data_IF_175956906362
#
_entry.id   IF_175956906362
#
_cell.length_a   1.000
_cell.length_b   1.000
_cell.length_c   1.000
_cell.angle_alpha   90.00
_cell.angle_beta   90.00
_cell.angle_gamma   90.00
#
_symmetry.space_group_name_H-M   'P 1'
#
loop_
_entity.id
_entity.type
_entity.pdbx_description
1 polymer ?
#
# COMPACT_ATOMS: atom_id res chain seq x y z
N UNK A 1 -34.40 56.39 7.88
CA UNK A 1 -33.82 55.38 7.93
C UNK A 1 -34.07 54.73 6.58
N UNK A 2 -33.32 53.94 5.65
CA UNK A 2 -33.33 52.92 4.93
C UNK A 2 -32.76 51.96 4.91
N UNK A 3 -33.67 51.40 5.52
CA UNK A 3 -32.32 49.82 5.46
C UNK A 3 -32.48 49.10 4.60
N UNK A 4 -30.83 48.52 4.11
CA UNK A 4 -30.32 47.92 2.72
C UNK A 4 -30.44 46.54 3.31
N UNK A 5 -31.84 45.51 2.50
CA UNK A 5 -32.12 43.70 2.92
C UNK A 5 -30.61 43.22 2.28
N UNK A 6 -29.72 43.14 3.09
CA UNK A 6 -28.42 42.13 2.19
C UNK A 6 -29.82 40.50 2.01
N UNK A 7 -29.71 40.37 0.85
CA UNK A 7 -29.73 39.13 0.44
C UNK A 7 -28.70 38.12 0.93
N UNK A 8 -29.25 37.08 1.22
CA UNK A 8 -28.31 36.58 1.50
C UNK A 8 -27.56 35.64 0.12
N UNK A 9 -26.35 35.69 -0.34
CA UNK A 9 -25.53 35.55 -1.78
C UNK A 9 -25.28 33.51 -1.58
N UNK A 10 -26.31 32.83 -2.33
CA UNK A 10 -26.55 31.82 -2.48
C UNK A 10 -24.73 31.45 -2.86
N UNK A 11 -24.03 30.59 -1.84
CA UNK A 11 -23.16 30.23 -2.07
C UNK A 11 -22.88 29.67 -3.07
N UNK A 12 -22.71 29.51 -4.28
CA UNK A 12 -22.45 28.82 -6.00
C UNK A 12 -21.52 28.24 -4.73
N UNK A 13 -21.99 26.89 -4.41
CA UNK A 13 -21.53 25.83 -4.34
C UNK A 13 -21.07 24.95 -5.58
N UNK A 14 -19.74 26.04 -6.56
CA UNK A 14 -19.25 25.49 -7.28
C UNK A 14 -18.90 24.07 -6.92
N UNK A 15 -19.84 23.17 -7.83
CA UNK A 15 -19.71 21.82 -7.71
C UNK A 15 -18.74 21.55 -8.80
N UNK A 16 -17.28 21.61 -7.84
CA UNK A 16 -16.12 21.04 -8.22
C UNK A 16 -16.30 19.84 -8.48
N UNK A 17 -16.23 19.49 -9.68
CA UNK A 17 -16.24 17.87 -10.54
C UNK A 17 -14.95 17.49 -9.77
N UNK A 18 -15.47 17.11 -8.65
CA UNK A 18 -13.88 16.04 -8.22
C UNK A 18 -13.48 15.22 -9.04
N UNK A 19 -12.19 15.51 -9.61
CA UNK A 19 -11.45 14.37 -10.65
C UNK A 19 -11.93 12.75 -10.27
N UNK A 20 -12.17 12.74 -9.02
CA UNK A 20 -12.39 11.15 -8.60
C UNK A 20 -13.74 11.20 -8.14
N UNK A 21 -14.60 10.33 -8.75
CA UNK A 21 -15.84 9.93 -7.93
C UNK A 21 -15.45 9.08 -7.05
N UNK A 22 -14.39 8.42 -6.53
CA UNK A 22 -14.68 7.33 -5.52
C UNK A 22 -14.02 8.21 -4.18
N UNK A 23 -15.02 7.55 -2.92
CA UNK A 23 -15.01 8.45 -1.60
C UNK A 23 -13.49 8.18 -1.49
N UNK A 24 -12.74 9.05 -0.82
CA UNK A 24 -11.68 8.88 0.19
C UNK A 24 -11.61 7.78 1.19
N UNK A 25 -10.91 6.81 0.73
CA UNK A 25 -10.16 5.69 2.36
C UNK A 25 -9.55 6.21 3.25
N UNK A 26 -9.28 6.40 4.12
CA UNK A 26 -8.30 6.96 4.65
C UNK A 26 -6.86 5.96 5.42
N UNK A 27 -7.46 4.85 4.89
CA UNK A 27 -6.12 3.76 5.29
C UNK A 27 -6.22 2.85 4.35
N UNK A 28 -5.13 2.18 4.23
CA UNK A 28 -4.81 1.84 3.08
C UNK A 28 -4.21 0.43 3.74
N UNK A 29 -4.56 -0.85 4.13
CA UNK A 29 -4.01 -1.72 4.28
C UNK A 29 -3.48 -2.76 3.84
N UNK A 30 -2.75 -3.84 3.85
CA UNK A 30 -2.89 -5.16 3.35
C UNK A 30 -2.51 -5.91 4.24
N UNK A 31 -2.61 -7.24 4.17
CA UNK A 31 -1.99 -8.59 4.69
C UNK A 31 -1.61 -9.36 3.93
N UNK A 32 -0.50 -10.13 3.99
CA UNK A 32 -0.07 -11.13 3.11
C UNK A 32 0.81 -12.11 3.83
N UNK A 33 0.34 -13.33 3.81
CA UNK A 33 0.51 -14.71 4.37
C UNK A 33 0.91 -15.43 3.09
N UNK A 34 2.29 -15.76 3.21
CA UNK A 34 2.89 -16.80 2.04
C UNK A 34 4.19 -16.83 2.48
N UNK A 35 4.52 -17.41 1.63
CA UNK A 35 6.14 -17.84 1.41
C UNK A 35 7.28 -16.76 0.66
N UNK A 36 8.33 -16.35 1.70
CA UNK A 36 9.57 -16.15 1.12
C UNK A 36 10.38 -16.44 -0.42
N UNK A 37 10.60 -15.56 -1.61
CA UNK A 37 10.93 -16.06 -2.71
C UNK A 37 12.46 -16.47 -2.38
N UNK A 38 12.93 -15.27 -1.69
CA UNK A 38 14.62 -15.53 -1.53
C UNK A 38 14.90 -14.87 -0.60
N UNK A 39 15.67 -15.03 0.28
CA UNK A 39 15.92 -14.30 1.56
C UNK A 39 16.30 -12.93 1.17
N UNK A 40 15.99 -12.24 2.51
CA UNK A 40 15.62 -10.59 2.42
C UNK A 40 17.26 -10.06 1.92
N UNK A 41 17.25 -9.05 1.10
CA UNK A 41 18.69 -8.16 0.53
C UNK A 41 18.33 -6.77 1.08
N UNK A 42 19.50 -5.82 1.40
CA UNK A 42 19.47 -4.37 1.70
C UNK A 42 20.00 -4.03 0.34
N UNK A 43 19.07 -2.76 0.55
CA UNK A 43 19.32 -1.94 -0.48
C UNK A 43 19.62 -0.80 -0.63
N UNK A 44 20.87 0.06 -0.86
CA UNK A 44 20.66 1.45 -0.73
C UNK A 44 19.70 2.48 -1.88
N UNK A 45 19.18 3.44 -1.03
CA UNK A 45 18.11 4.03 -1.71
C UNK A 45 18.65 5.94 -2.09
N UNK A 46 18.85 6.56 -3.29
CA UNK A 46 19.49 7.35 -3.46
C UNK A 46 19.17 8.60 -2.24
N UNK A 47 18.85 8.83 -1.45
CA UNK A 47 18.42 9.63 -0.17
C UNK A 47 19.08 9.15 1.16
N UNK A 48 20.15 7.94 0.93
CA UNK A 48 21.33 7.81 1.84
C UNK A 48 20.52 6.68 3.28
N UNK A 49 18.85 6.50 2.71
CA UNK A 49 18.25 5.09 3.58
C UNK A 49 18.53 3.70 2.71
N UNK A 50 19.05 2.81 3.49
CA UNK A 50 18.86 1.68 3.24
C UNK A 50 17.25 1.05 3.46
N UNK A 51 16.91 0.21 2.45
CA UNK A 51 15.75 -0.70 2.38
C UNK A 51 15.76 -2.00 2.38
N UNK A 52 15.07 -2.77 3.11
CA UNK A 52 14.98 -3.92 2.82
C UNK A 52 14.23 -4.45 1.72
N UNK A 53 14.58 -5.02 0.93
CA UNK A 53 13.52 -5.76 0.14
C UNK A 53 13.40 -7.45 0.03
N UNK A 54 12.54 -7.64 -0.32
CA UNK A 54 12.29 -9.34 -0.07
C UNK A 54 10.72 -9.33 -1.12
N UNK A 55 10.61 -10.66 -1.56
CA UNK A 55 9.35 -11.09 -2.38
C UNK A 55 8.63 -12.33 -2.08
N UNK A 56 7.29 -11.95 -1.42
CA UNK A 56 6.49 -13.00 -0.81
C UNK A 56 5.59 -13.51 -2.83
N UNK A 57 5.56 -15.18 -2.44
CA UNK A 57 4.73 -16.07 -3.03
C UNK A 57 3.50 -16.18 -2.08
N UNK A 58 2.05 -15.30 -2.88
CA UNK A 58 0.82 -16.08 -1.91
C UNK A 58 0.24 -16.93 -2.57
N UNK A 59 0.12 -18.33 -2.53
CA UNK A 59 -1.03 -18.85 -3.22
C UNK A 59 -1.87 -18.80 -2.76
N UNK A 60 -2.87 -18.55 -3.68
CA UNK A 60 -4.62 -18.32 -3.45
C UNK A 60 -5.45 -19.26 -4.64
N UNK A 61 -6.68 -19.13 -4.38
CA UNK A 61 -7.87 -19.27 -5.50
C UNK A 61 -8.17 -21.06 -6.07
N UNK A 62 -8.57 -21.74 -6.17
CA UNK A 62 -8.75 -22.94 -6.62
C UNK A 62 -7.94 -23.36 -7.66
N UNK A 63 -7.53 -25.12 -7.21
CA UNK A 63 -6.39 -25.83 -8.28
C UNK A 63 -7.03 -25.38 -9.44
N UNK A 64 -5.63 -25.55 -10.59
CA UNK A 64 -6.14 -26.02 -12.27
C UNK A 64 -6.51 -27.18 -11.99
N UNK A 65 -6.97 -27.76 -13.48
CA UNK A 65 -7.01 -29.24 -13.92
C UNK A 65 -5.77 -30.28 -13.52
N UNK A 66 -4.98 -29.41 -13.50
CA UNK A 66 -3.47 -30.22 -13.36
C UNK A 66 -2.98 -30.39 -12.01
N UNK A 67 -3.83 -29.80 -10.84
CA UNK A 67 -3.71 -29.71 -9.28
C UNK A 67 -2.69 -28.64 -8.85
N UNK A 68 -2.27 -27.99 -9.74
CA UNK A 68 -1.84 -26.49 -8.95
C UNK A 68 -2.23 -25.47 -8.78
N UNK A 69 -2.03 -24.54 -7.95
CA UNK A 69 -2.43 -23.47 -7.27
C UNK A 69 -1.91 -21.92 -8.07
N UNK A 70 -2.75 -21.06 -8.03
CA UNK A 70 -2.03 -19.84 -8.82
C UNK A 70 -1.18 -18.98 -7.50
N UNK A 71 -0.13 -18.24 -7.99
CA UNK A 71 0.94 -17.92 -6.88
C UNK A 71 0.59 -16.48 -7.57
N UNK A 72 0.47 -15.78 -6.61
CA UNK A 72 0.72 -13.91 -6.75
C UNK A 72 1.85 -13.68 -6.33
N UNK A 73 2.72 -13.16 -6.68
CA UNK A 73 4.21 -12.26 -6.11
C UNK A 73 3.76 -11.16 -6.20
N UNK A 74 4.23 -10.84 -4.54
CA UNK A 74 5.08 -9.46 -4.23
C UNK A 74 5.79 -8.97 -4.21
N UNK A 75 6.07 -8.05 -4.04
CA UNK A 75 7.74 -7.39 -4.06
C UNK A 75 7.08 -6.11 -2.82
N UNK A 76 8.09 -6.41 -1.76
CA UNK A 76 7.67 -5.74 -0.78
C UNK A 76 8.86 -4.90 -0.32
N UNK A 77 8.91 -3.61 -0.20
CA UNK A 77 9.89 -2.49 0.05
C UNK A 77 9.78 -2.29 1.76
N UNK A 78 10.28 -2.71 2.89
CA UNK A 78 10.27 -2.35 4.07
C UNK A 78 11.56 -1.30 4.66
N UNK A 79 10.81 -0.71 5.12
CA UNK A 79 11.60 0.68 5.43
C UNK A 79 11.65 0.95 7.67
N UNK A 80 12.05 -0.67 7.92
CA UNK A 80 11.90 -0.88 9.00
C UNK A 80 13.58 -0.52 9.90
N UNK A 81 13.39 0.01 11.15
CA UNK A 81 15.15 0.18 11.62
C UNK A 81 14.70 -0.65 12.83
N UNK A 82 16.20 -0.61 13.47
CA UNK A 82 16.57 -1.39 14.53
C UNK A 82 16.09 -2.99 14.50
N UNK A 83 15.62 -3.19 15.58
CA UNK A 83 15.26 -5.01 15.52
C UNK A 83 14.41 -5.67 14.71
N UNK A 84 13.90 -4.59 14.53
CA UNK A 84 12.77 -5.54 12.93
C UNK A 84 12.91 -5.23 11.87
N UNK A 85 14.42 -4.72 11.43
CA UNK A 85 15.55 -4.97 10.39
C UNK A 85 16.08 -6.08 10.94
N UNK A 86 16.95 -6.09 11.92
CA UNK A 86 17.55 -7.77 11.65
C UNK A 86 16.30 -8.78 11.88
N UNK A 87 15.63 -9.13 12.68
CA UNK A 87 14.60 -9.89 12.58
C UNK A 87 14.27 -10.40 10.81
N UNK A 88 13.85 -9.58 9.80
CA UNK A 88 13.65 -9.78 8.49
C UNK A 88 14.99 -10.11 7.85
N UNK A 89 16.07 -9.28 8.37
CA UNK A 89 17.09 -10.21 7.52
C UNK A 89 18.03 -11.43 7.93
N UNK A 90 17.66 -11.77 9.56
CA UNK A 90 17.27 -13.50 9.66
C UNK A 90 16.49 -14.00 9.28
N UNK A 91 15.57 -14.01 8.27
CA UNK A 91 14.70 -14.80 7.48
C UNK A 91 15.76 -15.55 6.41
N UNK A 92 15.34 -16.90 6.25
CA UNK A 92 15.93 -17.73 5.34
C UNK A 92 14.85 -17.66 4.21
N UNK A 93 14.78 -18.14 3.03
CA UNK A 93 14.00 -18.51 2.03
C UNK A 93 13.18 -19.55 2.67
N UNK A 94 11.97 -19.45 2.63
CA UNK A 94 10.59 -20.57 2.69
C UNK A 94 9.52 -20.61 2.75
#
# INVERSE_FOLDING_TARGET
MQSFRSLPRAAASASARAFSTTVPRPLAKMELIGRLADTPELMPTSTGREIIRYAIGVSGGPKDENGNRAVSWFRIASFSEGPQRELLLSLSKG
#
